data_IF_551279147410
#
_entry.id   IF_551279147410
#
_cell.length_a   1.000
_cell.length_b   1.000
_cell.length_c   1.000
_cell.angle_alpha   90.00
_cell.angle_beta   90.00
_cell.angle_gamma   90.00
#
_symmetry.space_group_name_H-M   'P 1'
#
loop_
_entity.id
_entity.type
_entity.pdbx_description
1 polymer ?
#
# COMPACT_ATOMS: atom_id res chain seq x y z
N UNK A 1 16.72 -24.85 5.08
CA UNK A 1 16.41 -23.86 4.10
C UNK A 1 15.78 -24.61 2.70
N UNK A 2 14.22 -24.77 2.45
CA UNK A 2 13.90 -25.27 1.29
C UNK A 2 13.45 -24.22 0.40
N UNK A 3 14.33 -24.11 -0.58
CA UNK A 3 14.05 -23.30 -1.48
C UNK A 3 12.96 -23.57 -2.46
N UNK A 4 12.15 -22.70 -2.42
CA UNK A 4 10.86 -22.85 -3.13
C UNK A 4 11.06 -23.06 -4.55
N UNK A 5 11.10 -23.55 -5.28
CA UNK A 5 11.18 -23.48 -6.50
C UNK A 5 10.80 -22.12 -7.56
N UNK A 6 11.25 -21.54 -7.68
CA UNK A 6 10.78 -20.29 -7.73
C UNK A 6 10.05 -19.84 -9.12
N UNK A 7 9.57 -20.92 -9.97
CA UNK A 7 8.56 -21.15 -11.17
C UNK A 7 7.00 -21.21 -11.12
N UNK A 8 7.47 -22.23 -9.65
CA UNK A 8 5.73 -22.89 -9.49
C UNK A 8 5.60 -23.61 -8.06
N UNK A 9 4.46 -22.80 -7.55
CA UNK A 9 3.99 -23.46 -6.19
C UNK A 9 3.56 -24.63 -6.21
N UNK A 10 4.75 -25.60 -5.61
CA UNK A 10 3.97 -27.44 -5.59
C UNK A 10 3.25 -27.50 -4.20
N UNK A 11 1.99 -27.69 -4.23
CA UNK A 11 1.04 -28.66 -3.07
C UNK A 11 1.23 -29.90 -2.78
N UNK A 12 1.71 -30.70 -2.07
CA UNK A 12 2.05 -31.70 -2.16
C UNK A 12 0.68 -32.81 -1.01
N UNK A 13 -0.06 -33.12 -1.39
CA UNK A 13 -1.01 -33.55 -1.00
C UNK A 13 -0.98 -35.11 -0.18
N UNK A 14 -0.37 -35.89 -0.96
CA UNK A 14 -0.12 -37.02 -0.92
C UNK A 14 1.03 -37.57 -1.49
N UNK A 15 1.79 -38.77 -0.82
CA UNK A 15 2.85 -39.75 -1.54
C UNK A 15 3.25 -39.64 -3.17
N UNK A 16 1.98 -39.12 -3.67
CA UNK A 16 1.99 -39.64 -5.27
C UNK A 16 0.79 -38.61 -5.70
N UNK A 17 0.56 -37.42 -5.08
CA UNK A 17 0.04 -36.49 -5.80
C UNK A 17 0.78 -34.63 -5.80
N UNK A 18 0.94 -34.25 -6.79
CA UNK A 18 1.66 -33.42 -6.83
C UNK A 18 0.91 -32.42 -7.52
N UNK A 19 0.61 -30.91 -7.16
CA UNK A 19 -0.32 -30.16 -7.98
C UNK A 19 0.55 -28.75 -8.12
N UNK A 20 1.14 -28.80 -9.22
CA UNK A 20 1.64 -27.92 -9.54
C UNK A 20 0.79 -26.53 -10.42
N UNK A 21 1.39 -24.95 -9.68
CA UNK A 21 0.32 -24.37 -10.42
C UNK A 21 1.48 -23.24 -10.79
N UNK A 22 1.74 -22.87 -12.03
CA UNK A 22 2.49 -21.79 -13.16
C UNK A 22 2.25 -20.55 -12.16
N UNK A 23 3.66 -19.83 -11.59
CA UNK A 23 3.15 -18.92 -10.78
C UNK A 23 4.40 -17.64 -11.85
N UNK A 24 3.74 -16.96 -12.05
CA UNK A 24 4.04 -15.59 -12.86
C UNK A 24 4.86 -14.76 -12.08
N UNK A 25 5.40 -14.17 -13.00
CA UNK A 25 6.49 -12.88 -12.07
C UNK A 25 5.69 -12.03 -11.15
N UNK A 26 4.34 -11.46 -12.19
CA UNK A 26 3.13 -10.47 -12.10
C UNK A 26 2.19 -11.08 -10.80
N UNK A 27 2.14 -12.54 -10.64
CA UNK A 27 1.18 -12.73 -9.95
C UNK A 27 2.02 -13.38 -8.31
N UNK A 28 3.34 -13.21 -8.52
CA UNK A 28 4.18 -13.58 -7.06
C UNK A 28 4.40 -12.12 -6.85
N UNK A 29 4.24 -10.77 -7.74
CA UNK A 29 4.35 -9.55 -7.17
C UNK A 29 3.38 -9.34 -6.21
N UNK A 30 2.00 -9.80 -7.30
CA UNK A 30 0.15 -9.77 -6.28
C UNK A 30 0.50 -10.35 -5.00
N UNK A 31 0.56 -11.39 -5.13
CA UNK A 31 1.28 -12.49 -3.87
C UNK A 31 1.78 -11.67 -2.65
N UNK A 32 2.79 -11.05 -2.92
CA UNK A 32 3.94 -10.26 -2.24
C UNK A 32 3.20 -9.03 -1.29
N UNK A 33 2.08 -8.28 -2.73
CA UNK A 33 1.48 -7.18 -1.89
C UNK A 33 0.71 -7.92 -1.09
N UNK A 34 -0.45 -8.91 -1.32
CA UNK A 34 -1.26 -9.36 -0.32
C UNK A 34 -0.69 -9.80 1.09
N UNK A 35 0.49 -10.28 1.07
CA UNK A 35 1.48 -10.76 2.40
C UNK A 35 1.03 -9.14 2.96
N UNK A 36 1.94 -8.01 2.41
CA UNK A 36 1.92 -6.72 3.12
C UNK A 36 0.80 -5.82 3.32
N UNK A 37 -0.14 -6.53 2.48
CA UNK A 37 -1.77 -5.83 3.01
C UNK A 37 -2.22 -6.80 4.22
N UNK A 38 -2.23 -7.82 4.46
CA UNK A 38 -2.68 -8.55 5.70
C UNK A 38 -1.82 -8.03 6.96
N UNK A 39 -1.04 -7.28 6.43
CA UNK A 39 -0.15 -6.68 8.12
C UNK A 39 -1.07 -5.63 8.31
N UNK A 40 -1.65 -5.18 7.50
CA UNK A 40 -2.68 -3.67 7.34
C UNK A 40 -3.78 -4.09 8.00
N UNK A 41 -4.42 -5.33 7.55
CA UNK A 41 -6.35 -5.84 7.81
C UNK A 41 -6.19 -6.57 9.06
N UNK A 42 -5.08 -7.04 10.04
CA UNK A 42 -5.16 -8.25 10.77
C UNK A 42 -5.47 -9.81 10.32
N UNK A 43 -4.85 -10.09 9.08
CA UNK A 43 -4.93 -10.94 8.21
C UNK A 43 -6.39 -11.07 7.54
N UNK A 44 -6.93 -10.50 7.44
CA UNK A 44 -8.59 -10.13 7.00
C UNK A 44 -8.66 -11.32 5.30
N UNK A 45 -7.11 -11.10 4.65
CA UNK A 45 -7.25 -11.43 3.50
C UNK A 45 -6.68 -13.24 3.49
N UNK A 46 -5.78 -13.13 4.25
CA UNK A 46 -5.26 -14.65 4.45
C UNK A 46 -6.58 -15.85 4.14
N UNK A 47 -7.35 -16.36 5.04
CA UNK A 47 -8.69 -17.11 4.80
C UNK A 47 -9.43 -17.17 3.37
N UNK A 48 -9.27 -16.20 2.49
CA UNK A 48 -9.64 -15.94 1.34
C UNK A 48 -8.49 -16.11 0.35
N UNK A 49 -7.20 -15.74 0.41
CA UNK A 49 -5.91 -16.11 -0.50
C UNK A 49 -5.92 -17.58 -0.47
N UNK A 50 -5.93 -18.17 0.96
CA UNK A 50 -6.00 -19.89 1.19
C UNK A 50 -7.03 -20.61 0.19
N UNK A 51 -8.20 -20.03 0.67
CA UNK A 51 -9.42 -20.18 -0.30
C UNK A 51 -9.48 -20.70 -1.85
N UNK A 52 -9.00 -19.34 -2.34
CA UNK A 52 -8.78 -19.35 -3.43
C UNK A 52 -7.47 -20.21 -4.08
N UNK A 53 -6.11 -20.44 -3.83
CA UNK A 53 -5.16 -21.38 -3.89
C UNK A 53 -5.73 -22.50 -3.79
N UNK A 54 -6.41 -22.94 -2.73
CA UNK A 54 -6.66 -24.37 -2.51
C UNK A 54 -7.87 -24.72 -3.81
N UNK A 55 -8.69 -23.97 -4.43
CA UNK A 55 -9.67 -23.90 -5.40
C UNK A 55 -8.69 -23.85 -6.50
N UNK A 56 -7.46 -23.29 -6.93
CA UNK A 56 -7.01 -23.56 -8.27
C UNK A 56 -6.08 -24.68 -8.32
N UNK A 57 -5.91 -25.36 -6.94
CA UNK A 57 -5.10 -26.37 -6.96
C UNK A 57 -5.97 -28.01 -7.13
N UNK A 58 -6.81 -27.67 -6.64
CA UNK A 58 -7.94 -28.91 -6.49
C UNK A 58 -8.66 -28.47 -7.78
N UNK A 59 -7.65 -29.26 -9.09
CA UNK A 59 -8.04 -29.62 -10.22
C UNK A 59 -9.01 -30.60 -10.17
N UNK A 60 -10.14 -30.82 -10.70
CA UNK A 60 -11.26 -32.17 -10.60
C UNK A 60 -10.33 -32.93 -11.74
N UNK A 61 -9.99 -34.50 -11.65
CA UNK A 61 -9.43 -35.79 -12.76
C UNK A 61 -10.05 -35.44 -14.05
N UNK A 62 -9.50 -34.79 -15.32
CA UNK A 62 -10.07 -33.96 -16.36
C UNK A 62 -10.78 -33.18 -16.26
N UNK A 63 -10.81 -32.23 -15.57
CA UNK A 63 -11.29 -30.99 -16.00
C UNK A 63 -10.32 -29.91 -16.26
N UNK A 64 -10.38 -28.82 -16.62
CA UNK A 64 -9.35 -27.57 -16.79
C UNK A 64 -9.60 -27.26 -15.28
N UNK A 65 -8.54 -26.15 -15.05
CA UNK A 65 -8.42 -25.56 -13.84
C UNK A 65 -9.39 -24.36 -13.28
N UNK A 66 -9.92 -24.09 -12.20
CA UNK A 66 -11.00 -23.13 -11.92
C UNK A 66 -10.48 -21.43 -12.79
N UNK A 67 -9.70 -21.32 -12.31
CA UNK A 67 -9.14 -20.27 -13.11
C UNK A 67 -8.01 -19.91 -13.72
N UNK A 68 -7.68 -19.37 -15.24
CA UNK A 68 -6.91 -19.35 -15.79
C UNK A 68 -5.74 -18.14 -14.93
N UNK A 69 -4.51 -18.26 -15.58
CA UNK A 69 -3.65 -17.10 -14.90
C UNK A 69 -3.88 -15.86 -14.87
N UNK A 70 -4.54 -15.71 -16.13
CA UNK A 70 -4.82 -14.50 -16.20
C UNK A 70 -5.93 -13.90 -15.06
N UNK A 71 -7.19 -14.59 -15.28
CA UNK A 71 -8.41 -14.29 -14.13
C UNK A 71 -7.88 -14.71 -12.54
N UNK A 72 -6.79 -15.23 -12.11
CA UNK A 72 -6.18 -15.21 -10.61
C UNK A 72 -5.01 -14.12 -10.76
N UNK A 73 -4.41 -13.44 -11.72
CA UNK A 73 -3.57 -12.48 -11.65
C UNK A 73 -5.16 -11.19 -11.47
N UNK A 74 -5.90 -11.07 -12.24
CA UNK A 74 -6.84 -9.74 -12.39
C UNK A 74 -7.85 -9.68 -10.54
N UNK A 75 -7.74 -11.20 -10.44
CA UNK A 75 -8.11 -11.22 -8.79
C UNK A 75 -7.93 -11.09 -7.61
N UNK A 76 -6.21 -11.15 -7.72
CA UNK A 76 -5.23 -10.32 -6.93
C UNK A 76 -5.20 -9.13 -7.08
N UNK A 77 -5.02 -8.34 -8.24
CA UNK A 77 -5.19 -6.79 -8.44
C UNK A 77 -6.40 -6.13 -7.65
N UNK A 78 -7.75 -7.31 -7.56
CA UNK A 78 -8.80 -5.98 -7.66
C UNK A 78 -8.78 -6.41 -6.00
N UNK A 79 -8.44 -7.29 -5.15
CA UNK A 79 -7.93 -7.29 -3.55
C UNK A 79 -6.64 -6.41 -3.26
N UNK A 80 -5.80 -6.30 -4.19
CA UNK A 80 -4.93 -5.63 -3.61
C UNK A 80 -5.56 -3.97 -3.61
N UNK A 81 -6.38 -3.61 -4.47
CA UNK A 81 -6.81 -2.38 -4.99
C UNK A 81 -7.40 -2.31 -3.25
N UNK A 82 -8.96 -3.42 -3.55
CA UNK A 82 -10.14 -2.81 -2.46
C UNK A 82 -9.14 -3.13 -0.94
N UNK A 83 -8.23 -4.09 -0.49
CA UNK A 83 -7.42 -4.15 0.51
C UNK A 83 -6.88 -2.97 0.90
N UNK A 84 -6.26 -2.37 0.14
CA UNK A 84 -5.56 -1.30 0.36
C UNK A 84 -6.75 -0.19 0.60
N UNK A 85 -7.77 0.31 0.09
CA UNK A 85 -8.68 1.09 -0.25
C UNK A 85 -9.59 1.56 1.04
N UNK A 86 -9.70 -0.15 1.58
CA UNK A 86 -10.09 -0.25 2.90
C UNK A 86 -9.69 -0.25 4.30
N UNK A 87 -8.33 -1.11 4.24
CA UNK A 87 -8.21 -1.16 5.59
C UNK A 87 -7.17 -0.17 5.41
N UNK A 88 -6.27 0.46 4.46
CA UNK A 88 -5.39 1.47 4.18
C UNK A 88 -5.98 3.20 4.28
N UNK A 89 -6.79 3.34 3.52
CA UNK A 89 -7.42 4.84 3.44
C UNK A 89 -8.65 4.62 4.01
N UNK A 90 -9.59 3.92 4.45
CA UNK A 90 -10.73 3.79 4.79
C UNK A 90 -10.00 4.05 6.63
N UNK A 91 -9.85 2.94 7.01
CA UNK A 91 -9.56 2.47 8.07
C UNK A 91 -10.46 1.87 9.10
N UNK A 92 -11.52 1.16 7.94
CA UNK A 92 -12.24 0.41 8.62
C UNK A 92 -11.91 -1.22 8.70
N UNK A 93 -12.33 -1.69 9.90
CA UNK A 93 -12.25 -3.36 9.77
C UNK A 93 -13.88 -4.35 9.05
N UNK A 94 -14.69 -3.54 8.45
CA UNK A 94 -16.13 -3.47 8.57
C UNK A 94 -15.91 -4.67 7.54
N UNK A 95 -15.05 -4.81 6.45
CA UNK A 95 -15.39 -6.05 5.34
C UNK A 95 -14.25 -7.24 5.96
N UNK A 96 -14.15 -7.39 7.11
CA UNK A 96 -13.21 -8.76 7.09
C UNK A 96 -14.32 -10.20 7.45
N UNK A 97 -15.33 -9.62 7.90
CA UNK A 97 -16.77 -10.78 8.66
C UNK A 97 -17.38 -11.18 7.24
N UNK A 98 -17.26 -10.52 6.25
CA UNK A 98 -17.65 -10.13 4.89
C UNK A 98 -16.31 -11.36 4.03
N UNK A 99 -15.30 -11.28 4.26
CA UNK A 99 -14.12 -11.53 3.23
C UNK A 99 -14.33 -13.15 4.05
N UNK A 100 -14.33 -13.05 5.45
CA UNK A 100 -14.24 -14.56 5.97
C UNK A 100 -15.60 -15.79 5.50
N UNK A 101 -17.08 -14.74 5.52
CA UNK A 101 -18.12 -15.50 4.86
C UNK A 101 -17.78 -16.08 3.67
N UNK A 102 -16.82 -14.91 2.64
CA UNK A 102 -16.79 -15.16 1.24
C UNK A 102 -15.95 -16.70 1.29
N UNK A 103 -14.98 -16.58 1.89
CA UNK A 103 -13.87 -17.94 2.13
C UNK A 103 -14.02 -18.91 2.32
N UNK A 104 -14.98 -18.43 3.19
CA UNK A 104 -16.08 -20.58 3.27
C UNK A 104 -17.53 -20.38 2.60
N UNK A 105 -18.09 -19.47 1.93
CA UNK A 105 -18.82 -19.96 0.45
C UNK A 105 -18.01 -19.99 -0.32
N UNK A 106 -16.78 -19.78 -0.59
CA UNK A 106 -15.72 -20.19 -2.03
C UNK A 106 -15.06 -21.85 -1.29
N UNK A 107 -14.94 -22.33 -0.31
CA UNK A 107 -15.11 -23.87 0.22
C UNK A 107 -15.68 -23.98 0.26
N UNK A 108 -16.69 -24.00 0.74
CA UNK A 108 -18.10 -24.82 0.92
C UNK A 108 -18.29 -25.19 -0.73
N UNK A 109 -18.55 -24.14 -1.50
CA UNK A 109 -19.19 -24.56 -3.25
C UNK A 109 -18.13 -25.77 -3.53
N UNK A 110 -16.62 -25.31 -3.52
CA UNK A 110 -15.84 -26.23 -3.28
C UNK A 110 -16.04 -27.98 -3.10
N UNK A 111 -16.25 -27.89 -1.62
CA UNK A 111 -16.27 -29.11 -1.15
C UNK A 111 -17.74 -29.63 -1.45
N UNK A 112 -18.69 -29.03 -1.87
CA UNK A 112 -19.91 -29.82 -1.61
C UNK A 112 -20.51 -29.49 -3.23
N UNK A 113 -19.62 -29.22 -4.27
CA UNK A 113 -19.76 -29.21 -5.41
C UNK A 113 -21.25 -28.90 -6.36
N UNK A 114 -21.89 -27.82 -4.95
CA UNK A 114 -22.86 -26.80 -5.46
C UNK A 114 -22.06 -25.51 -6.15
N UNK A 115 -23.02 -25.14 -7.04
CA UNK A 115 -22.45 -23.96 -8.01
C UNK A 115 -21.43 -22.76 -8.01
N UNK A 116 -20.84 -22.88 -9.26
CA UNK A 116 -19.38 -22.35 -9.96
C UNK A 116 -19.29 -20.65 -8.62
N UNK A 117 -19.03 -20.37 -8.05
CA UNK A 117 -18.47 -19.40 -7.61
C UNK A 117 -17.50 -18.74 -8.94
N UNK A 118 -18.30 -17.68 -9.17
CA UNK A 118 -17.54 -16.85 -10.41
C UNK A 118 -17.10 -15.46 -10.01
N UNK A 119 -15.90 -15.02 -10.43
CA UNK A 119 -15.60 -13.71 -10.44
C UNK A 119 -16.67 -12.69 -10.25
N UNK A 120 -17.93 -12.35 -10.37
CA UNK A 120 -18.93 -12.05 -10.81
C UNK A 120 -19.85 -11.95 -9.22
N UNK A 121 -19.28 -13.43 -8.19
CA UNK A 121 -19.88 -13.85 -7.08
C UNK A 121 -19.43 -12.70 -6.02
N UNK A 122 -17.90 -12.29 -6.27
CA UNK A 122 -17.00 -11.44 -5.27
C UNK A 122 -17.87 -10.18 -5.36
N UNK A 123 -18.45 -9.74 -4.14
CA UNK A 123 -19.28 -8.91 -3.90
C UNK A 123 -18.61 -7.84 -4.74
N UNK A 124 -19.47 -7.20 -5.31
CA UNK A 124 -19.41 -5.85 -5.79
C UNK A 124 -19.03 -4.49 -4.86
N UNK A 125 -18.34 -5.07 -3.35
CA UNK A 125 -18.54 -4.23 -2.77
C UNK A 125 -17.83 -2.66 -2.93
N UNK A 126 -16.59 -2.78 -3.36
CA UNK A 126 -15.96 -1.47 -4.22
C UNK A 126 -17.07 -0.40 -4.91
N UNK A 127 -18.15 -0.72 -5.43
CA UNK A 127 -19.44 0.26 -5.54
C UNK A 127 -20.41 0.71 -4.42
N UNK A 128 -20.27 -0.16 -3.73
CA UNK A 128 -21.22 0.16 -2.34
C UNK A 128 -20.47 0.78 -1.61
N UNK A 129 -19.44 0.67 -1.57
CA UNK A 129 -18.77 0.94 -0.48
C UNK A 129 -18.47 2.17 -0.51
N UNK A 130 -18.29 3.06 -1.63
CA UNK A 130 -17.76 4.08 -2.02
C UNK A 130 -18.98 5.19 -2.50
N UNK A 131 -20.04 4.85 -2.62
CA UNK A 131 -21.33 5.69 -2.71
C UNK A 131 -21.47 5.93 -1.31
N UNK A 132 -22.05 7.64 -1.98
CA UNK A 132 -22.89 8.13 -0.54
C UNK A 132 -22.08 9.11 0.51
N UNK A 133 -22.25 9.12 1.14
CA UNK A 133 -21.37 10.13 2.71
C UNK A 133 -20.06 9.50 2.82
N UNK A 134 -20.13 8.03 2.94
CA UNK A 134 -19.21 7.15 3.12
C UNK A 134 -18.12 7.23 1.95
N UNK A 135 -17.76 7.85 0.72
CA UNK A 135 -16.95 7.30 -0.53
C UNK A 135 -15.37 7.65 -0.03
N UNK A 136 -14.66 6.37 -0.30
CA UNK A 136 -13.27 6.46 -0.03
C UNK A 136 -12.45 7.52 -0.21
N UNK A 137 -12.78 8.09 -0.75
CA UNK A 137 -12.51 9.80 -0.76
C UNK A 137 -12.35 10.64 0.68
N UNK A 138 -14.05 10.62 0.88
CA UNK A 138 -14.15 11.13 2.17
C UNK A 138 -13.51 10.69 2.87
N UNK A 139 -13.66 9.41 3.27
CA UNK A 139 -12.56 8.38 4.29
C UNK A 139 -11.22 8.87 4.50
N UNK A 140 -10.26 8.67 2.92
CA UNK A 140 -9.22 9.78 3.33
C UNK A 140 -8.75 10.91 3.63
N UNK A 141 -9.86 11.58 3.10
CA UNK A 141 -10.21 13.35 3.72
C UNK A 141 -10.20 13.32 5.06
N UNK A 142 -10.86 12.35 5.64
CA UNK A 142 -11.49 12.41 6.75
C UNK A 142 -10.31 11.61 7.79
N UNK A 143 -9.48 10.62 7.01
CA UNK A 143 -8.36 9.92 7.98
C UNK A 143 -7.14 10.59 8.22
N UNK A 144 -6.86 11.51 6.69
CA UNK A 144 -5.61 12.74 7.09
C UNK A 144 -5.76 13.82 7.42
N UNK A 145 -7.26 14.06 8.48
CA UNK A 145 -7.86 15.33 8.78
C UNK A 145 -8.17 14.83 10.34
N UNK A 146 -8.55 13.59 10.35
CA UNK A 146 -9.28 13.53 11.55
C UNK A 146 -8.39 13.73 13.34
N UNK A 147 -7.08 13.76 12.85
CA UNK A 147 -6.25 14.38 14.32
C UNK A 147 -5.51 15.21 13.12
N UNK A 148 -5.55 16.42 12.91
CA UNK A 148 -5.40 18.11 12.48
C UNK A 148 -3.74 18.23 13.10
N UNK A 149 -3.13 17.27 14.23
CA UNK A 149 -1.92 17.66 14.75
C UNK A 149 -0.98 16.87 14.10
N UNK A 150 -1.36 15.98 13.09
CA UNK A 150 -0.51 14.62 12.81
C UNK A 150 -0.84 14.30 11.40
N UNK A 151 -1.90 14.58 10.75
CA UNK A 151 -1.66 14.23 9.31
C UNK A 151 -1.70 13.27 8.64
N UNK A 152 -0.64 13.16 7.34
CA UNK A 152 -0.23 11.79 6.59
C UNK A 152 0.58 10.91 8.02
N UNK A 153 1.45 11.31 8.97
CA UNK A 153 1.97 10.93 9.42
C UNK A 153 1.28 10.00 10.51
N UNK A 154 -0.06 9.89 10.99
CA UNK A 154 -1.28 9.07 11.67
C UNK A 154 -1.76 8.02 10.88
N UNK A 155 -1.10 8.32 9.48
CA UNK A 155 -1.45 6.82 8.93
C UNK A 155 -0.53 5.69 8.90
N UNK A 156 0.28 5.67 9.75
CA UNK A 156 1.33 4.59 10.01
C UNK A 156 1.22 3.86 9.25
N UNK A 157 1.16 2.16 9.41
CA UNK A 157 1.32 1.01 8.36
C UNK A 157 0.66 1.48 7.06
N UNK A 158 -0.08 2.31 6.66
CA UNK A 158 -0.80 2.47 5.39
C UNK A 158 -0.31 3.77 4.74
N UNK A 159 0.55 4.67 5.42
CA UNK A 159 1.53 5.04 4.64
C UNK A 159 3.18 4.22 4.55
N UNK A 160 3.54 3.71 5.19
CA UNK A 160 4.61 2.83 4.96
C UNK A 160 4.26 2.02 4.11
N UNK A 161 2.95 1.69 3.72
CA UNK A 161 2.31 0.92 2.65
C UNK A 161 2.51 1.34 1.23
N UNK A 162 2.04 2.78 1.24
CA UNK A 162 1.82 3.65 0.03
C UNK A 162 3.70 4.02 -0.02
N UNK A 163 4.27 4.30 0.47
CA UNK A 163 5.67 4.74 0.54
C UNK A 163 6.75 3.68 -0.14
N UNK A 164 6.27 2.25 0.38
CA UNK A 164 7.18 1.30 0.06
C UNK A 164 6.60 0.86 -1.59
N UNK A 165 5.31 0.50 -1.93
CA UNK A 165 4.97 0.64 -3.22
C UNK A 165 5.32 1.66 -4.35
N UNK A 166 5.42 3.25 -3.82
CA UNK A 166 6.46 4.17 -4.63
C UNK A 166 7.98 3.81 -4.62
N UNK A 167 8.16 3.11 -4.00
CA UNK A 167 9.57 2.71 -4.19
C UNK A 167 9.80 2.02 -4.63
N UNK A 168 9.00 0.24 -5.00
CA UNK A 168 9.03 -0.99 -5.96
C UNK A 168 8.46 -0.39 -7.51
N UNK A 169 7.46 1.08 -7.38
CA UNK A 169 7.43 1.36 -8.92
C UNK A 169 8.12 2.11 -9.46
N UNK A 170 9.25 2.50 -8.87
CA UNK A 170 10.27 3.27 -9.56
C UNK A 170 11.92 2.35 -9.86
N UNK A 171 11.88 1.09 -8.55
CA UNK A 171 13.01 0.16 -8.57
C UNK A 171 12.08 -1.10 -7.89
N UNK A 172 11.74 -1.55 -8.63
CA UNK A 172 11.74 -2.90 -7.80
C UNK A 172 12.73 -3.83 -7.40
N UNK A 173 13.80 -3.48 -7.33
CA UNK A 173 15.54 -4.21 -6.61
C UNK A 173 15.36 -3.45 -5.51
N UNK A 174 14.33 -2.71 -5.11
CA UNK A 174 14.39 -1.58 -3.86
C UNK A 174 15.47 -2.65 -2.66
N UNK A 175 16.34 -1.81 -1.08
CA UNK A 175 17.11 -2.30 -0.46
C UNK A 175 15.99 -2.57 0.69
N UNK A 176 14.71 -1.55 0.69
CA UNK A 176 13.65 -2.15 1.42
C UNK A 176 12.93 -3.36 1.37
N UNK A 177 12.57 -3.20 2.75
CA UNK A 177 11.59 -5.23 3.25
C UNK A 177 10.45 -4.69 3.81
N UNK A 178 10.10 -3.15 4.11
CA UNK A 178 8.63 -3.64 4.53
C UNK A 178 8.48 -3.98 5.68
N UNK A 179 9.50 -3.60 6.62
CA UNK A 179 9.27 -4.19 7.85
C UNK A 179 9.56 -3.27 9.10
N UNK A 180 8.34 -3.12 9.64
CA UNK A 180 8.48 -1.75 11.00
C UNK A 180 9.38 -2.34 12.12
N UNK A 181 9.95 -3.28 12.19
CA UNK A 181 10.92 -3.44 13.21
C UNK A 181 12.34 -2.93 12.67
N UNK A 182 12.64 -2.87 11.60
CA UNK A 182 13.42 -2.30 11.00
C UNK A 182 13.73 -0.59 9.87
N UNK A 183 12.90 -0.65 9.46
CA UNK A 183 12.37 0.56 8.77
C UNK A 183 11.10 1.88 9.62
N UNK A 184 11.36 2.79 8.99
CA UNK A 184 10.43 3.84 9.78
C UNK A 184 10.66 5.15 9.07
N UNK A 185 9.74 5.73 9.91
CA UNK A 185 9.24 7.40 8.94
C UNK A 185 10.27 8.47 9.39
N UNK A 186 11.42 8.32 8.18
CA UNK A 186 11.74 10.00 8.42
C UNK A 186 11.11 11.31 7.84
N UNK A 187 11.14 12.19 8.77
CA UNK A 187 10.67 13.52 8.09
C UNK A 187 12.22 14.49 7.91
N UNK A 188 11.97 14.51 6.68
CA UNK A 188 12.80 15.39 5.97
C UNK A 188 13.34 17.13 6.26
N UNK A 189 12.71 17.69 6.73
CA UNK A 189 12.54 18.91 7.55
C UNK A 189 11.87 18.19 9.18
N UNK A 190 12.96 17.99 9.99
CA UNK A 190 12.48 17.51 11.53
C UNK A 190 11.19 18.20 11.93
N UNK A 191 10.41 16.72 12.81
CA UNK A 191 9.40 17.52 14.03
C UNK A 191 10.39 18.74 15.04
N UNK A 192 11.56 18.49 15.15
CA UNK A 192 11.89 19.61 16.25
C UNK A 192 13.91 19.59 15.67
N UNK A 193 13.89 20.80 14.66
CA UNK A 193 14.53 21.23 14.37
C UNK A 193 15.72 22.20 15.24
N UNK A 194 17.02 22.16 15.28
CA UNK A 194 18.11 22.03 16.09
C UNK A 194 18.87 22.99 15.81
N UNK A 195 20.06 22.72 16.14
CA UNK A 195 21.07 23.77 15.36
C UNK A 195 21.65 23.59 13.74
N UNK A 196 21.21 24.91 13.35
CA UNK A 196 21.59 24.90 11.57
C UNK A 196 20.53 25.49 10.50
N UNK A 197 19.15 25.25 11.94
CA UNK A 197 18.09 25.80 10.93
C UNK A 197 18.03 27.14 11.03
N UNK A 198 17.13 27.95 10.26
CA UNK A 198 16.56 29.22 10.03
C UNK A 198 15.95 29.52 10.63
N UNK A 199 14.95 30.52 11.54
CA UNK A 199 14.11 30.78 12.17
C UNK A 199 12.51 30.77 11.62
N UNK A 200 13.19 30.62 9.54
CA UNK A 200 11.37 30.25 8.80
C UNK A 200 12.05 28.59 9.18
N UNK A 201 12.74 28.15 8.95
CA UNK A 201 12.35 26.53 8.96
C UNK A 201 11.98 25.73 10.26
N UNK A 202 12.22 27.09 11.28
CA UNK A 202 11.50 26.43 12.45
C UNK A 202 9.99 26.66 12.80
N UNK A 203 9.95 28.01 12.17
CA UNK A 203 8.21 28.14 12.01
C UNK A 203 7.72 27.20 11.13
N UNK A 204 8.00 26.32 10.38
CA UNK A 204 7.63 25.61 8.97
C UNK A 204 7.26 24.63 10.02
N UNK A 205 8.44 23.85 10.82
CA UNK A 205 8.23 22.66 11.90
C UNK A 205 7.21 22.80 12.63
N UNK A 206 6.58 23.61 12.99
CA UNK A 206 5.59 23.76 14.17
C UNK A 206 4.25 24.11 13.22
N UNK A 207 4.10 24.09 11.80
CA UNK A 207 3.00 24.12 11.05
C UNK A 207 2.66 22.33 10.77
N UNK A 208 1.97 21.64 11.14
CA UNK A 208 1.73 20.43 11.22
C UNK A 208 1.13 19.93 9.21
N UNK A 209 0.72 21.36 8.70
CA UNK A 209 0.04 21.06 7.10
C UNK A 209 1.74 20.93 6.79
N UNK A 210 2.92 21.30 7.08
CA UNK A 210 3.76 21.06 6.40
C UNK A 210 4.60 20.44 7.00
N UNK A 211 5.07 19.61 8.73
CA UNK A 211 6.24 18.77 8.99
C UNK A 211 5.11 17.72 8.62
N UNK A 212 4.21 17.44 8.57
CA UNK A 212 3.14 15.92 8.48
C UNK A 212 3.02 16.02 6.97
N UNK A 213 3.72 16.99 6.29
CA UNK A 213 2.82 16.54 4.79
C UNK A 213 3.53 15.69 4.08
N UNK A 214 2.87 15.01 3.83
CA UNK A 214 3.20 13.41 2.70
C UNK A 214 4.73 13.65 2.02
N UNK A 215 4.75 14.81 1.50
CA UNK A 215 6.29 15.14 0.79
C UNK A 215 7.16 15.26 1.79
N UNK A 216 7.04 15.48 3.05
CA UNK A 216 7.95 15.75 3.88
C UNK A 216 8.80 14.11 4.51
N UNK A 217 7.51 12.90 3.80
CA UNK A 217 8.07 11.87 5.05
C UNK A 217 8.72 10.50 3.82
N UNK A 218 9.61 10.08 4.34
CA UNK A 218 10.52 9.26 3.88
C UNK A 218 10.13 7.82 4.67
N UNK A 219 9.90 6.73 3.94
CA UNK A 219 10.56 5.26 4.32
C UNK A 219 11.90 5.17 4.22
N UNK A 220 12.45 4.68 5.72
CA UNK A 220 13.82 4.70 5.42
C UNK A 220 14.27 3.57 6.50
N UNK A 221 15.64 2.80 6.46
CA UNK A 221 15.88 1.92 7.69
C UNK A 221 16.31 2.89 9.09
N UNK A 222 16.03 1.94 10.07
CA UNK A 222 15.90 2.82 11.46
C UNK A 222 17.02 3.21 11.47
N UNK A 223 18.31 2.84 11.81
CA UNK A 223 19.49 3.04 11.58
C UNK A 223 20.61 3.93 10.62
N UNK A 224 19.73 4.60 9.31
CA UNK A 224 19.78 5.96 8.59
C UNK A 224 18.97 6.58 9.45
N UNK A 225 17.94 6.62 9.99
CA UNK A 225 17.17 7.56 10.46
C UNK A 225 17.39 8.37 11.67
N UNK A 226 17.74 7.38 12.81
CA UNK A 226 18.71 7.31 13.68
C UNK A 226 19.43 7.95 13.68
N UNK A 227 20.65 7.94 12.70
CA UNK A 227 21.98 8.47 12.22
C UNK A 227 21.95 9.81 11.63
N UNK A 228 20.70 9.88 11.04
CA UNK A 228 20.23 11.60 10.41
C UNK A 228 19.52 12.17 11.56
N UNK A 229 18.59 11.82 12.30
CA UNK A 229 18.35 12.60 13.49
C UNK A 229 17.22 13.87 13.31
N UNK A 230 17.78 15.21 13.97
CA UNK A 230 17.47 16.40 13.32
C UNK A 230 18.59 17.04 12.61
N UNK A 231 19.69 16.63 11.77
CA UNK A 231 20.71 17.56 11.23
C UNK A 231 19.69 18.12 9.96
N UNK A 232 20.23 19.02 9.71
CA UNK A 232 19.98 20.04 8.81
C UNK A 232 19.95 19.33 7.08
N UNK A 233 18.90 19.60 6.27
CA UNK A 233 19.04 18.98 4.87
C UNK A 233 20.38 19.01 4.30
N UNK A 234 20.93 20.13 4.32
CA UNK A 234 22.43 19.90 3.61
C UNK A 234 22.96 18.65 3.88
N UNK A 235 23.41 18.31 5.48
CA UNK A 235 23.91 16.96 5.93
C UNK A 235 23.11 15.86 5.63
N UNK A 236 21.68 15.87 5.43
CA UNK A 236 20.82 14.73 5.10
C UNK A 236 20.89 14.04 3.85
N UNK A 237 21.01 15.04 2.86
CA UNK A 237 21.11 15.06 1.29
C UNK A 237 22.35 13.78 1.33
N UNK A 238 23.77 14.15 2.11
CA UNK A 238 24.82 13.21 1.34
C UNK A 238 23.90 12.07 1.68
N UNK A 239 23.60 11.33 2.82
CA UNK A 239 23.19 10.04 3.39
C UNK A 239 21.98 9.37 2.40
N UNK A 240 21.44 10.70 1.88
CA UNK A 240 20.25 10.31 0.47
C UNK A 240 20.99 9.32 -0.35
N UNK A 241 21.80 10.39 -1.00
CA UNK A 241 22.20 10.01 -1.84
C UNK A 241 23.26 8.62 -2.06
N UNK A 242 22.98 7.66 -1.06
CA UNK A 242 23.69 6.39 -1.03
C UNK A 242 22.08 5.23 -0.50
N UNK A 243 21.06 5.61 -0.51
CA UNK A 243 19.88 5.51 0.12
C UNK A 243 19.04 4.70 -0.88
N UNK A 244 17.90 4.59 -0.59
CA UNK A 244 16.54 3.90 -1.39
C UNK A 244 15.79 4.99 -2.75
N UNK A 245 15.33 4.72 -3.22
CA UNK A 245 14.94 5.40 -4.56
C UNK A 245 14.56 6.79 -4.42
N UNK A 246 13.91 6.71 -3.54
CA UNK A 246 12.57 7.90 -2.75
C UNK A 246 13.50 9.00 -1.74
N UNK A 247 14.79 8.46 -1.27
CA UNK A 247 16.13 9.08 -0.43
C UNK A 247 16.44 9.90 -1.69
N UNK A 248 17.12 9.09 -3.08
CA UNK A 248 18.11 9.74 -4.12
C UNK A 248 16.97 10.89 -4.82
N UNK A 249 15.99 10.46 -4.93
CA UNK A 249 15.06 11.74 -5.68
C UNK A 249 14.81 13.03 -4.48
N UNK A 250 14.58 12.78 -3.37
CA UNK A 250 14.68 13.96 -3.02
C UNK A 250 16.23 14.16 -2.75
N UNK A 251 17.04 13.81 -2.65
CA UNK A 251 18.72 14.57 -2.94
C UNK A 251 19.09 15.18 -3.93
N UNK A 252 18.17 15.20 -4.81
CA UNK A 252 18.27 15.82 -6.17
C UNK A 252 18.07 17.46 -5.98
N UNK A 253 17.23 17.71 -4.90
CA UNK A 253 17.28 18.95 -4.84
C UNK A 253 18.12 19.57 -4.19
N UNK A 254 18.56 20.89 -4.23
CA UNK A 254 19.47 21.70 -3.75
C UNK A 254 19.28 21.97 -2.22
N UNK A 255 18.06 22.25 -1.98
CA UNK A 255 17.35 23.05 -1.40
C UNK A 255 15.65 21.94 -0.95
N UNK A 256 15.32 21.80 0.32
CA UNK A 256 14.37 21.24 1.02
C UNK A 256 13.55 22.19 1.64
N UNK A 257 12.52 23.16 1.31
CA UNK A 257 11.43 23.82 1.67
C UNK A 257 10.36 23.38 1.56
N UNK A 258 9.51 24.67 1.76
CA UNK A 258 7.72 24.04 1.64
C UNK A 258 7.23 23.87 0.45
N UNK A 259 8.40 24.52 -0.74
CA UNK A 259 7.86 24.26 -2.02
C UNK A 259 7.75 22.72 -2.63
N UNK A 260 9.51 22.67 -1.87
CA UNK A 260 9.75 20.59 -2.77
C UNK A 260 8.76 19.86 -1.88
N UNK A 261 8.56 20.34 -0.57
CA UNK A 261 7.55 19.58 0.08
C UNK A 261 6.05 19.26 -0.27
N UNK A 262 5.31 20.74 -1.20
CA UNK A 262 4.04 20.75 -1.69
C UNK A 262 4.13 19.48 -3.26
N UNK A 263 5.46 20.14 -4.00
CA UNK A 263 5.74 19.51 -5.42
C UNK A 263 5.93 17.93 -4.81
N UNK A 264 6.93 17.50 -4.02
CA UNK A 264 6.82 16.08 -3.52
C UNK A 264 5.21 15.33 -3.36
N UNK A 265 4.68 16.49 -2.27
CA UNK A 265 3.38 15.73 -1.98
C UNK A 265 2.14 15.43 -3.10
N UNK A 266 2.32 16.72 -3.95
CA UNK A 266 1.69 16.38 -5.43
C UNK A 266 1.75 14.99 -5.59
N UNK A 267 2.98 15.02 -6.20
CA UNK A 267 3.63 13.61 -6.96
C UNK A 267 3.49 12.30 -6.46
N UNK A 268 3.16 12.54 -4.87
CA UNK A 268 3.06 11.01 -4.19
C UNK A 268 1.16 11.41 -3.99
N UNK A 269 0.38 11.94 -4.03
CA UNK A 269 -0.71 12.09 -4.14
C UNK A 269 -1.30 11.75 -5.64
N UNK A 270 -0.29 11.58 -6.26
CA UNK A 270 -1.03 11.65 -7.91
C UNK A 270 -0.48 10.45 -8.03
N UNK A 271 0.80 9.61 -7.81
CA UNK A 271 1.29 8.73 -7.42
C UNK A 271 -0.12 7.26 -7.02
N UNK A 272 -0.52 7.83 -5.66
CA UNK A 272 -1.56 7.02 -5.41
C UNK A 272 -2.81 7.01 -5.87
N UNK A 273 -3.54 8.18 -6.53
CA UNK A 273 -4.45 7.77 -7.28
C UNK A 273 -4.77 7.41 -8.23
N UNK A 274 -3.36 6.94 -9.08
CA UNK A 274 -3.38 6.55 -10.32
C UNK A 274 -3.45 4.65 -10.14
N UNK A 275 -2.30 4.76 -8.92
CA UNK A 275 -1.87 2.99 -8.89
C UNK A 275 -3.06 2.61 -8.18
N UNK A 276 -4.27 3.23 -7.39
CA UNK A 276 -5.61 2.80 -7.07
C UNK A 276 -6.70 3.04 -8.01
N UNK A 277 -6.03 3.40 -9.02
CA UNK A 277 -7.44 3.39 -9.79
C UNK A 277 -8.54 4.91 -9.40
N UNK A 278 -8.10 5.60 -8.46
CA UNK A 278 -9.32 6.34 -7.28
C UNK A 278 -10.07 7.42 -8.41
N UNK A 279 -9.47 7.49 -9.36
CA UNK A 279 -10.40 8.56 -10.44
C UNK A 279 -11.62 8.07 -10.92
N UNK A 280 -11.49 6.29 -10.93
CA UNK A 280 -12.67 5.71 -11.44
C UNK A 280 -13.92 5.28 -10.22
N UNK A 281 -13.52 5.76 -9.40
CA UNK A 281 -14.48 5.59 -8.65
C UNK A 281 -15.17 6.90 -8.01
N UNK A 282 -14.57 8.25 -8.28
CA UNK A 282 -15.29 9.43 -7.68
C UNK A 282 -15.31 10.74 -8.64
N UNK A 283 -14.42 10.52 -10.09
CA UNK A 283 -14.67 11.23 -11.41
C UNK A 283 -13.37 12.37 -10.85
N UNK A 284 -12.98 12.88 -12.05
CA UNK A 284 -11.66 13.41 -12.56
C UNK A 284 -11.83 15.26 -11.62
N UNK A 285 -12.78 15.54 -11.52
CA UNK A 285 -13.56 16.80 -10.89
C UNK A 285 -13.22 17.10 -9.38
N UNK A 286 -13.88 16.01 -8.53
CA UNK A 286 -13.46 15.36 -7.63
C UNK A 286 -12.57 15.51 -7.09
N UNK A 287 -11.92 14.35 -7.40
CA UNK A 287 -9.90 14.19 -7.61
C UNK A 287 -9.11 15.78 -7.74
N UNK A 288 -9.38 16.33 -8.54
CA UNK A 288 -8.99 17.77 -8.33
C UNK A 288 -8.83 18.95 -7.27
N UNK A 289 -10.33 18.76 -6.98
CA UNK A 289 -10.90 19.45 -5.83
C UNK A 289 -10.33 19.51 -4.55
N UNK A 290 -10.02 17.39 -4.38
CA UNK A 290 -9.19 16.89 -3.36
C UNK A 290 -7.73 17.37 -2.77
N UNK A 291 -7.11 17.32 -4.15
CA UNK A 291 -5.71 17.60 -4.44
C UNK A 291 -5.61 19.19 -4.06
N UNK A 292 -6.35 19.75 -4.87
CA UNK A 292 -6.39 21.37 -4.37
C UNK A 292 -6.50 22.20 -3.18
N UNK A 293 -7.13 21.17 -2.37
CA UNK A 293 -7.93 21.41 -1.03
C UNK A 293 -6.13 20.57 -0.03
N UNK A 294 -6.08 20.06 -0.56
CA UNK A 294 -5.14 19.03 0.46
C UNK A 294 -3.38 20.12 0.28
N UNK A 295 -3.34 20.23 -1.02
CA UNK A 295 -2.13 20.70 -1.03
C UNK A 295 -2.11 22.75 -0.75
N UNK A 296 -3.38 23.37 -0.61
CA UNK A 296 -3.17 24.35 -0.30
C UNK A 296 -3.02 25.15 0.82
N UNK A 297 -2.67 24.14 1.85
CA UNK A 297 -2.75 24.53 3.24
C UNK A 297 -0.48 24.18 3.86
N UNK A 298 0.03 24.32 2.62
CA UNK A 298 1.45 23.59 2.37
C UNK A 298 1.96 25.02 2.14
N UNK A 299 1.82 26.04 3.13
CA UNK A 299 2.07 27.72 2.55
C UNK A 299 3.42 28.31 4.04
#
# INVERSE_FOLDING_TARGET
MHTLDEKSIALIFDDNRKLEMEITPKMRGLLDKMRRLNALSDNAFLPLLLSLLTIQLAVKSGSERHYTTQELEGLLEYLERFGFLIYGVAGKNTAKNEWIELAFKTFRAHRLWEDEITIEDLPVLEKDFFKGEHSGLKLLENNINFNNAKKWYEWKNALNYLLYEYELYHNPETTLNFDSSIESIEHILPQKPDQGYSAKEKSWAKNPHIVHALGNLLLIPKNANSSLSNKPFDEKRKAYLKGSYSEKEVAKNASFGVVQIKERSEKLLDFLIARYRIAELVGESTIKAFKNALLKDIK
#
